data_IF_363373370231
#
_entry.id   IF_363373370231
#
_cell.length_a   1.000
_cell.length_b   1.000
_cell.length_c   1.000
_cell.angle_alpha   90.00
_cell.angle_beta   90.00
_cell.angle_gamma   90.00
#
_symmetry.space_group_name_H-M   'P 1'
#
loop_
_entity.id
_entity.type
_entity.pdbx_description
1 polymer ?
#
# COMPACT_ATOMS: atom_id res chain seq x y z
N UNK A 1 -2.57 31.64 -1.18
CA UNK A 1 -1.27 32.08 -0.36
C UNK A 1 -0.06 31.22 -1.00
N UNK A 2 1.20 31.86 -1.40
CA UNK A 2 2.28 31.11 -1.60
C UNK A 2 2.95 30.32 -0.16
N UNK A 3 3.34 29.21 -0.28
CA UNK A 3 3.83 28.25 0.87
C UNK A 3 5.44 28.73 1.11
N UNK A 4 5.82 29.44 2.49
CA UNK A 4 6.93 29.96 2.76
C UNK A 4 8.25 28.70 3.01
N UNK A 5 8.90 28.15 2.67
CA UNK A 5 9.94 27.20 3.31
C UNK A 5 11.03 28.13 3.66
N UNK A 6 11.18 27.98 5.10
CA UNK A 6 12.17 28.88 5.71
C UNK A 6 13.82 27.67 6.41
N UNK A 7 13.21 26.40 6.12
CA UNK A 7 14.14 25.58 5.98
C UNK A 7 15.01 25.53 4.83
N UNK A 8 16.45 25.89 5.42
CA UNK A 8 17.65 25.85 4.04
C UNK A 8 17.95 24.61 3.52
N UNK A 9 17.84 23.36 4.17
CA UNK A 9 17.74 22.61 3.26
C UNK A 9 16.60 21.50 3.01
N UNK A 10 15.46 21.95 3.17
CA UNK A 10 14.46 21.89 2.26
C UNK A 10 14.29 22.39 0.98
N UNK A 11 15.00 23.50 0.77
CA UNK A 11 15.15 24.32 -0.31
C UNK A 11 15.91 23.62 -1.32
N UNK A 12 17.55 23.44 -0.66
CA UNK A 12 18.11 22.16 -1.28
C UNK A 12 17.75 21.18 -2.27
N UNK A 13 16.64 20.55 -1.14
CA UNK A 13 16.06 19.32 -1.33
C UNK A 13 15.21 19.14 -3.08
N UNK A 14 14.48 20.65 -2.53
CA UNK A 14 13.45 21.00 -3.97
C UNK A 14 13.90 21.47 -4.82
N UNK A 15 15.48 22.11 -4.82
CA UNK A 15 16.37 22.57 -6.28
C UNK A 15 16.97 21.20 -6.54
N UNK A 16 17.29 19.87 -5.72
CA UNK A 16 18.09 18.65 -6.28
C UNK A 16 16.39 17.79 -7.53
N UNK A 17 15.56 18.13 -7.00
CA UNK A 17 13.91 17.48 -7.50
C UNK A 17 13.63 17.93 -8.59
N UNK A 18 14.33 19.24 -8.59
CA UNK A 18 13.48 20.27 -9.43
C UNK A 18 14.68 19.82 -10.84
N UNK A 19 16.13 19.70 -10.79
CA UNK A 19 16.76 19.87 -11.57
C UNK A 19 16.67 18.25 -12.09
N UNK A 20 16.32 16.70 -11.71
CA UNK A 20 16.41 15.61 -11.59
C UNK A 20 15.63 15.06 -12.82
N UNK A 21 13.74 16.32 -12.32
CA UNK A 21 13.26 16.27 -13.26
C UNK A 21 12.80 17.17 -14.16
N UNK A 22 13.50 18.33 -14.17
CA UNK A 22 13.45 19.20 -15.35
C UNK A 22 12.27 20.22 -15.28
N UNK A 23 11.61 19.98 -14.02
CA UNK A 23 10.41 20.88 -13.40
C UNK A 23 11.17 21.81 -12.73
N UNK A 24 9.99 23.05 -12.75
CA UNK A 24 10.27 24.43 -11.96
C UNK A 24 10.43 23.30 -10.22
N UNK A 25 10.99 24.67 -9.78
CA UNK A 25 10.77 24.07 -8.20
C UNK A 25 9.04 23.58 -7.45
N UNK A 26 8.30 24.85 -8.16
CA UNK A 26 7.01 24.47 -7.42
C UNK A 26 6.26 23.27 -8.42
N UNK A 27 6.57 23.18 -9.44
CA UNK A 27 5.47 22.00 -10.20
C UNK A 27 6.49 20.38 -9.79
N UNK A 28 7.97 20.30 -9.50
CA UNK A 28 8.21 20.06 -8.42
C UNK A 28 7.66 19.63 -7.38
N UNK A 29 7.46 20.05 -6.49
CA UNK A 29 6.85 20.18 -5.24
C UNK A 29 5.37 19.93 -5.35
N UNK A 30 4.30 20.52 -6.21
CA UNK A 30 3.39 19.96 -6.67
C UNK A 30 3.54 18.09 -6.65
N UNK A 31 3.96 17.87 -7.83
CA UNK A 31 4.34 17.08 -8.20
C UNK A 31 4.07 15.90 -6.97
N UNK A 32 5.40 16.51 -6.15
CA UNK A 32 5.48 15.17 -4.86
C UNK A 32 4.69 14.99 -3.95
N UNK A 33 4.09 16.30 -3.67
CA UNK A 33 2.56 16.01 -2.68
C UNK A 33 1.58 15.12 -3.43
N UNK A 34 1.18 15.57 -4.59
CA UNK A 34 0.34 14.69 -5.26
C UNK A 34 0.55 12.99 -5.12
N UNK A 35 1.74 13.03 -5.17
CA UNK A 35 2.17 11.51 -5.58
C UNK A 35 2.33 11.18 -4.02
N UNK A 36 2.32 11.65 -2.94
CA UNK A 36 1.94 11.20 -1.50
C UNK A 36 0.79 11.35 -0.92
N UNK A 37 0.31 11.94 -1.84
CA UNK A 37 -1.00 12.15 -0.96
C UNK A 37 -1.85 10.85 -1.89
N UNK A 38 -2.00 10.53 -3.36
CA UNK A 38 -2.57 9.29 -3.88
C UNK A 38 -1.85 8.37 -3.27
N UNK A 39 -0.42 8.26 -2.84
CA UNK A 39 0.00 6.84 -2.11
C UNK A 39 -0.21 6.82 -0.97
N UNK A 40 -0.94 7.54 -0.06
CA UNK A 40 -1.70 7.60 1.63
C UNK A 40 -2.80 7.21 1.27
N UNK A 41 -3.53 7.99 0.52
CA UNK A 41 -5.03 7.40 0.13
C UNK A 41 -5.17 5.66 -0.46
N UNK A 42 -4.27 5.60 -0.98
CA UNK A 42 -4.33 4.20 -1.31
C UNK A 42 -3.78 3.63 -0.42
N UNK A 43 -3.07 3.45 0.52
CA UNK A 43 -2.46 2.63 1.70
C UNK A 43 -3.85 2.71 2.95
N UNK A 44 -4.89 3.32 2.68
CA UNK A 44 -5.79 3.13 3.74
C UNK A 44 -6.77 2.60 3.38
N UNK A 45 -7.06 2.77 1.88
CA UNK A 45 -8.03 1.46 0.97
C UNK A 45 -7.85 0.50 0.88
N UNK A 46 -6.55 0.07 0.79
CA UNK A 46 -5.88 -0.94 0.58
C UNK A 46 -6.29 -1.81 2.04
N UNK A 47 -5.93 -1.30 3.23
CA UNK A 47 -6.04 -1.85 4.43
C UNK A 47 -7.78 -1.85 4.91
N UNK A 48 -8.42 -0.90 4.36
CA UNK A 48 -9.82 -1.38 4.45
C UNK A 48 -10.80 -2.61 3.53
N UNK A 49 -9.89 -3.00 2.24
CA UNK A 49 -10.21 -3.70 1.78
C UNK A 49 -9.62 -5.30 2.17
N UNK A 50 -8.53 -5.18 2.98
CA UNK A 50 -7.80 -6.20 3.51
C UNK A 50 -8.72 -6.65 4.86
N UNK A 51 -9.25 -6.09 5.27
CA UNK A 51 -9.64 -5.90 6.61
C UNK A 51 -11.56 -6.39 5.87
N UNK A 52 -12.33 -5.81 5.62
CA UNK A 52 -13.25 -6.53 4.67
C UNK A 52 -13.34 -8.35 3.99
N UNK A 53 -12.04 -8.41 3.49
CA UNK A 53 -11.81 -9.66 3.01
C UNK A 53 -12.03 -10.44 4.52
N UNK A 54 -10.84 -9.98 5.22
CA UNK A 54 -10.69 -10.55 6.77
C UNK A 54 -12.28 -11.03 7.49
N UNK A 55 -13.15 -9.98 7.37
CA UNK A 55 -14.64 -9.99 7.82
C UNK A 55 -15.33 -10.65 7.09
N UNK A 56 -15.29 -10.68 5.72
CA UNK A 56 -15.34 -11.91 5.05
C UNK A 56 -15.46 -13.55 5.53
N UNK A 57 -14.17 -13.87 5.48
CA UNK A 57 -13.45 -14.97 5.88
C UNK A 57 -14.27 -15.27 7.07
N UNK A 58 -14.19 -14.02 8.68
CA UNK A 58 -15.15 -14.20 9.57
C UNK A 58 -16.15 -15.24 10.01
N UNK A 59 -17.02 -14.97 8.78
CA UNK A 59 -18.31 -14.97 8.62
C UNK A 59 -18.71 -16.54 7.81
N UNK A 60 -17.42 -17.21 7.49
CA UNK A 60 -17.47 -18.46 7.07
C UNK A 60 -17.67 -19.58 8.39
N UNK A 61 -18.83 -20.16 8.42
CA UNK A 61 -19.24 -20.94 9.13
C UNK A 61 -18.54 -21.91 9.23
N UNK A 62 -17.67 -23.03 10.58
CA UNK A 62 -16.72 -23.92 9.96
C UNK A 62 -17.82 -24.53 9.49
N UNK A 63 -17.61 -25.78 8.20
CA UNK A 63 -17.92 -26.40 8.13
C UNK A 63 -17.48 -27.51 8.69
N UNK A 64 -18.55 -28.53 9.27
CA UNK A 64 -17.73 -29.90 9.52
C UNK A 64 -16.78 -30.51 8.70
N UNK A 65 -15.79 -30.51 8.92
CA UNK A 65 -14.43 -31.22 8.57
C UNK A 65 -15.48 -32.65 7.90
N UNK A 66 -14.99 -32.92 6.06
CA UNK A 66 -15.96 -33.95 5.51
C UNK A 66 -14.70 -34.38 6.45
N UNK A 67 -15.18 -36.36 6.99
CA UNK A 67 -14.62 -37.29 7.02
C UNK A 67 -13.90 -37.81 5.80
N UNK A 68 -12.39 -36.94 6.26
CA UNK A 68 -11.67 -37.63 4.46
C UNK A 68 -11.11 -38.98 4.47
N UNK A 69 -12.26 -39.58 3.51
CA UNK A 69 -11.47 -40.54 2.87
C UNK A 69 -10.67 -40.80 2.13
N UNK A 70 -9.69 -40.26 2.25
CA UNK A 70 -8.09 -39.66 1.63
C UNK A 70 -7.32 -40.91 3.01
N UNK A 71 -6.92 -41.78 2.26
CA UNK A 71 -6.21 -42.42 2.39
C UNK A 71 -4.83 -42.12 2.39
N UNK A 72 -3.67 -41.80 3.45
CA UNK A 72 -2.21 -41.24 3.29
C UNK A 72 -1.76 -42.39 2.68
N UNK A 73 -0.39 -42.60 2.29
CA UNK A 73 0.83 -43.69 2.30
C UNK A 73 1.34 -42.91 3.00
N UNK A 74 2.42 -43.75 3.68
CA UNK A 74 3.79 -43.57 4.36
C UNK A 74 4.79 -42.37 4.03
N UNK A 75 4.43 -41.42 2.48
CA UNK A 75 5.12 -40.64 2.52
C UNK A 75 4.26 -39.08 2.68
N UNK A 76 2.70 -39.20 3.03
CA UNK A 76 2.25 -38.57 3.09
C UNK A 76 1.39 -37.82 1.66
N UNK A 77 1.24 -38.63 1.01
CA UNK A 77 0.46 -38.71 -0.14
C UNK A 77 -1.20 -39.30 -0.23
N UNK A 78 -1.82 -38.17 -1.06
CA UNK A 78 -3.31 -39.25 -0.78
C UNK A 78 -3.03 -40.57 -1.94
N UNK A 79 -3.03 -41.95 -1.24
CA UNK A 79 -3.66 -42.59 -2.18
C UNK A 79 -5.20 -43.05 -2.39
#
# INVERSE_FOLDING_TARGET
MALQIANPVVVAKVAELAALTGLSKTAAVEKAVDEMLRTSASAEQRRAQIYALLAQFDRIAPQPRPESDIVWDEHGLPT
#
